data_IF_371127206129
#
_entry.id   IF_371127206129
#
_cell.length_a   1.000
_cell.length_b   1.000
_cell.length_c   1.000
_cell.angle_alpha   90.00
_cell.angle_beta   90.00
_cell.angle_gamma   90.00
#
_symmetry.space_group_name_H-M   'P 1'
#
loop_
_entity.id
_entity.type
_entity.pdbx_description
1 polymer ?
#
# COMPACT_ATOMS: atom_id res chain seq x y z
N UNK A 1 -16.53 -55.38 -6.65
CA UNK A 1 -16.52 -55.06 -5.63
C UNK A 1 -15.34 -54.06 -5.14
N UNK A 2 -15.13 -52.85 -5.10
CA UNK A 2 -14.93 -51.87 -4.36
C UNK A 2 -13.69 -52.98 -3.00
N UNK A 3 -12.63 -52.34 -3.33
CA UNK A 3 -11.32 -51.15 -2.35
C UNK A 3 -10.99 -52.04 -1.29
N UNK A 4 -9.65 -51.34 -1.13
CA UNK A 4 -9.15 -50.41 -1.07
C UNK A 4 -7.14 -50.88 -0.11
N UNK A 5 -6.74 -50.13 -1.08
CA UNK A 5 -5.09 -49.76 -1.04
C UNK A 5 -5.00 -48.97 0.46
N UNK A 6 -4.43 -49.18 1.57
CA UNK A 6 -4.01 -48.23 2.24
C UNK A 6 -2.60 -48.44 2.46
N UNK A 7 -1.83 -47.23 2.07
CA UNK A 7 -0.66 -46.62 2.51
C UNK A 7 -0.24 -45.29 2.71
N UNK A 8 0.59 -45.55 3.81
CA UNK A 8 0.40 -44.63 5.29
C UNK A 8 1.78 -43.29 4.61
N UNK A 9 0.98 -42.12 4.96
CA UNK A 9 2.25 -40.90 4.78
C UNK A 9 3.16 -40.63 4.72
N UNK A 10 3.36 -40.04 3.54
CA UNK A 10 4.40 -39.16 3.89
C UNK A 10 4.09 -37.72 3.43
N UNK A 11 4.05 -36.81 4.77
CA UNK A 11 3.73 -35.79 4.76
C UNK A 11 5.21 -34.83 4.57
N UNK A 12 5.78 -34.58 2.93
CA UNK A 12 6.70 -33.87 2.62
C UNK A 12 6.53 -32.45 4.00
N UNK A 13 6.84 -32.47 4.35
CA UNK A 13 7.35 -30.61 5.15
C UNK A 13 8.02 -30.45 4.26
N UNK A 14 7.42 -29.06 3.37
CA UNK A 14 8.15 -28.28 2.62
C UNK A 14 8.10 -27.05 3.58
N UNK A 15 8.96 -26.81 5.26
CA UNK A 15 9.26 -26.01 5.75
C UNK A 15 10.43 -25.15 5.14
N UNK A 16 9.66 -24.56 3.49
CA UNK A 16 10.48 -23.57 2.91
C UNK A 16 10.21 -21.94 3.62
N UNK A 17 11.54 -22.12 4.20
CA UNK A 17 11.43 -20.40 4.95
C UNK A 17 10.85 -19.47 4.29
N UNK A 18 9.50 -19.36 4.77
CA UNK A 18 9.41 -17.93 4.26
C UNK A 18 9.95 -16.78 5.36
N UNK A 19 11.43 -16.23 4.92
CA UNK A 19 12.32 -15.17 5.72
C UNK A 19 10.96 -14.08 5.00
N UNK A 20 10.43 -14.20 5.65
CA UNK A 20 10.09 -12.52 6.01
C UNK A 20 11.08 -11.52 6.36
N UNK A 21 11.48 -10.78 5.24
CA UNK A 21 12.55 -9.70 5.55
C UNK A 21 12.07 -8.64 6.63
N UNK A 22 11.81 -8.85 7.78
CA UNK A 22 11.20 -7.88 9.13
C UNK A 22 12.71 -6.91 8.64
N UNK A 23 12.59 -5.94 7.85
CA UNK A 23 13.49 -4.67 8.03
C UNK A 23 12.74 -4.21 8.64
N UNK A 24 13.38 -3.99 9.88
CA UNK A 24 13.03 -3.30 11.14
C UNK A 24 12.94 -2.03 11.00
N UNK A 25 11.83 -1.54 10.46
CA UNK A 25 11.42 -0.11 10.15
C UNK A 25 11.74 0.29 11.41
N UNK A 26 12.52 1.10 12.26
CA UNK A 26 12.26 2.05 13.44
C UNK A 26 11.22 3.00 13.46
N UNK A 27 10.25 2.37 13.73
CA UNK A 27 8.60 2.97 14.62
C UNK A 27 9.27 4.56 14.77
N UNK A 28 8.96 5.56 14.58
CA UNK A 28 9.13 6.84 15.12
C UNK A 28 8.51 6.26 16.77
N UNK A 29 9.65 6.56 17.92
CA UNK A 29 8.89 6.45 19.14
C UNK A 29 7.94 7.51 19.71
N UNK A 30 7.25 8.22 18.71
CA UNK A 30 6.45 9.49 18.71
C UNK A 30 5.01 9.36 17.42
N UNK A 31 5.26 8.52 17.35
CA UNK A 31 3.82 8.11 16.47
C UNK A 31 3.09 7.35 17.20
N UNK A 32 1.90 8.07 17.37
CA UNK A 32 0.72 7.66 18.11
C UNK A 32 -0.29 7.29 17.15
N UNK A 33 -0.79 6.10 17.19
CA UNK A 33 -1.75 5.60 16.04
C UNK A 33 -3.08 6.13 16.78
N UNK A 34 -4.08 6.26 15.79
CA UNK A 34 -5.55 6.44 16.73
C UNK A 34 -6.07 4.79 16.77
N UNK A 35 -6.79 5.05 17.41
CA UNK A 35 -7.77 3.78 17.98
C UNK A 35 -8.22 3.05 16.92
N UNK A 36 -8.59 2.99 15.96
CA UNK A 36 -9.35 3.10 14.94
C UNK A 36 -8.66 3.16 13.43
N UNK A 37 -8.54 2.01 12.82
CA UNK A 37 -7.74 1.95 11.15
C UNK A 37 -9.21 2.63 9.92
N UNK A 38 -8.48 3.69 9.52
CA UNK A 38 -9.93 4.37 9.26
C UNK A 38 -9.31 4.08 7.34
N UNK A 39 -8.31 3.94 7.09
CA UNK A 39 -7.65 3.78 5.60
C UNK A 39 -6.40 2.56 5.74
N UNK A 40 -5.90 1.35 5.35
CA UNK A 40 -5.23 0.72 5.22
C UNK A 40 -4.91 0.00 3.74
N UNK A 41 -3.96 0.40 2.77
CA UNK A 41 -3.86 -0.57 1.50
C UNK A 41 -2.61 -0.65 1.91
N UNK A 42 -1.56 -2.26 1.55
CA UNK A 42 -1.19 -3.10 1.82
C UNK A 42 -0.49 -3.65 0.50
N UNK A 43 -1.12 -3.05 -0.81
CA UNK A 43 -1.42 -3.91 -2.30
C UNK A 43 -0.64 -5.34 -2.32
N UNK A 44 -1.00 -6.36 -1.35
CA UNK A 44 -0.47 -7.24 -1.72
C UNK A 44 -0.94 -8.44 -2.68
N UNK A 45 -2.20 -8.10 -3.08
CA UNK A 45 -3.14 -8.75 -3.70
C UNK A 45 -3.16 -7.69 -5.36
N UNK A 46 -2.65 -6.99 -5.26
CA UNK A 46 -3.47 -5.86 -6.55
C UNK A 46 -2.20 -6.58 -7.64
N UNK A 47 -2.59 -6.09 -9.06
CA UNK A 47 -2.29 -6.95 -10.46
C UNK A 47 -1.29 -5.70 -11.03
N UNK A 48 -0.21 -6.10 -11.00
CA UNK A 48 0.55 -5.25 -11.42
C UNK A 48 0.87 -4.57 -12.91
N UNK A 49 0.73 -3.44 -12.99
CA UNK A 49 0.55 -2.13 -14.18
C UNK A 49 -0.79 -1.86 -14.34
N UNK A 50 -1.38 -2.42 -13.03
CA UNK A 50 -3.33 -1.40 -13.27
C UNK A 50 -3.02 -0.56 -12.26
N UNK A 51 -3.87 0.06 -12.12
CA UNK A 51 -4.36 1.45 -11.09
C UNK A 51 -4.81 0.75 -9.57
N UNK A 52 -4.47 0.77 -8.59
CA UNK A 52 -4.65 0.05 -7.20
C UNK A 52 -6.16 0.37 -7.17
N UNK A 53 -6.70 -0.98 -6.60
CA UNK A 53 -7.89 -1.04 -6.88
C UNK A 53 -9.02 -0.08 -5.23
N UNK A 54 -8.19 0.50 -4.53
CA UNK A 54 -8.35 0.87 -2.91
C UNK A 54 -7.85 2.25 -3.42
N UNK A 55 -7.56 2.58 -4.71
CA UNK A 55 -7.68 4.49 -4.47
C UNK A 55 -8.70 4.69 -5.83
N UNK A 56 -8.66 5.97 -5.88
CA UNK A 56 -9.48 6.65 -6.99
C UNK A 56 -8.13 7.73 -7.94
N UNK A 57 -8.13 7.84 -8.99
CA UNK A 57 -7.47 8.79 -9.72
C UNK A 57 -8.23 9.97 -9.97
N UNK A 58 -7.76 11.11 -9.56
CA UNK A 58 -8.40 12.39 -10.07
C UNK A 58 -7.75 13.14 -11.18
N UNK A 59 -6.57 12.57 -11.40
CA UNK A 59 -5.84 13.25 -12.60
C UNK A 59 -4.15 12.40 -12.74
N UNK A 60 -3.43 12.01 -13.58
CA UNK A 60 -2.24 12.08 -14.74
C UNK A 60 -2.21 10.28 -14.13
N UNK A 61 -1.31 9.82 -14.07
CA UNK A 61 -1.33 8.27 -14.23
C UNK A 61 -0.54 7.83 -12.82
N UNK A 62 -0.95 6.42 -12.32
CA UNK A 62 -0.21 6.17 -11.04
C UNK A 62 -0.46 4.22 -11.53
N UNK A 63 0.37 3.52 -11.32
CA UNK A 63 0.45 1.77 -11.21
C UNK A 63 0.65 1.31 -10.37
N UNK A 64 0.54 -0.10 -9.79
CA UNK A 64 1.13 -1.03 -9.10
C UNK A 64 2.16 -1.11 -9.58
N UNK A 65 3.27 -1.39 -8.91
CA UNK A 65 4.46 -1.47 -9.25
C UNK A 65 5.04 -2.39 -8.12
N UNK A 66 6.33 -3.28 -8.60
CA UNK A 66 6.75 -4.18 -7.49
C UNK A 66 8.25 -3.08 -6.81
N UNK A 67 8.83 -3.12 -5.67
CA UNK A 67 9.96 -2.86 -5.32
C UNK A 67 10.11 -3.63 -4.07
N UNK A 68 11.61 -4.18 -3.97
CA UNK A 68 11.86 -5.42 -3.19
C UNK A 68 11.40 -6.51 -2.63
N UNK A 69 10.06 -6.70 -3.66
CA UNK A 69 9.02 -7.96 -2.84
C UNK A 69 7.84 -6.95 -2.37
N UNK A 70 7.77 -5.58 -2.53
CA UNK A 70 6.77 -5.44 -2.01
C UNK A 70 5.61 -4.40 -2.79
N UNK A 71 4.22 -4.51 -3.23
CA UNK A 71 3.91 -3.80 -3.91
C UNK A 71 4.09 -2.20 -3.63
N UNK A 72 4.25 -1.42 -4.79
CA UNK A 72 4.02 0.16 -4.04
C UNK A 72 3.07 0.51 -4.92
N UNK A 73 3.08 1.96 -4.88
CA UNK A 73 2.16 2.90 -5.75
C UNK A 73 3.27 3.67 -6.79
N UNK A 74 3.53 3.53 -8.07
CA UNK A 74 4.51 4.06 -9.04
C UNK A 74 3.62 5.17 -10.01
N UNK A 75 4.13 6.39 -9.46
CA UNK A 75 3.66 7.86 -10.62
C UNK A 75 4.02 7.97 -11.51
N UNK A 76 3.81 7.30 -12.79
CA UNK A 76 4.43 7.42 -13.80
C UNK A 76 4.06 8.52 -14.79
N UNK A 77 3.06 9.88 -14.53
CA UNK A 77 3.30 10.84 -14.94
C UNK A 77 3.84 12.06 -13.74
N UNK A 78 3.57 13.10 -14.14
CA UNK A 78 3.77 14.37 -13.11
C UNK A 78 2.52 14.75 -13.18
N UNK A 79 1.85 15.38 -12.00
CA UNK A 79 0.70 15.82 -11.92
C UNK A 79 -0.32 14.90 -11.38
N UNK A 80 0.04 13.64 -11.00
CA UNK A 80 -0.80 12.93 -11.01
C UNK A 80 -1.20 13.23 -9.24
N UNK A 81 -2.77 12.87 -9.07
CA UNK A 81 -3.13 13.28 -8.15
C UNK A 81 -4.40 12.09 -7.75
N UNK A 82 -4.24 11.36 -6.01
CA UNK A 82 -4.46 10.18 -6.30
C UNK A 82 -5.57 10.03 -4.51
N UNK A 83 -6.51 9.20 -4.38
CA UNK A 83 -6.64 9.38 -3.20
C UNK A 83 -7.48 8.12 -2.38
N UNK A 84 -7.49 7.64 -1.62
CA UNK A 84 -8.14 6.64 -1.06
C UNK A 84 -9.90 6.76 -1.84
N UNK A 85 -9.96 5.15 -2.33
CA UNK A 85 -11.90 5.47 -2.39
C UNK A 85 -12.56 4.98 -1.14
N UNK A 86 -13.14 5.85 -1.01
CA UNK A 86 -13.90 5.68 0.20
C UNK A 86 -15.71 5.95 -0.08
N UNK A 87 -16.39 5.44 0.88
CA UNK A 87 -17.83 5.18 0.40
C UNK A 87 -18.68 6.65 1.00
N UNK A 88 -18.15 7.01 1.71
CA UNK A 88 -18.13 9.02 2.46
C UNK A 88 -17.51 9.71 1.71
N UNK A 89 -17.59 10.86 1.98
CA UNK A 89 -17.96 12.46 1.86
C UNK A 89 -16.92 12.66 3.33
N UNK A 90 -16.19 13.26 3.09
CA UNK A 90 -15.36 13.90 4.57
C UNK A 90 -15.28 12.74 5.18
N UNK A 91 -14.54 11.23 5.43
CA UNK A 91 -13.87 10.48 5.64
C UNK A 91 -13.36 10.26 6.44
N UNK A 92 -12.28 11.59 6.88
CA UNK A 92 -11.15 11.86 8.15
C UNK A 92 -12.50 12.38 9.66
N UNK A 93 -11.90 11.91 10.67
CA UNK A 93 -12.34 12.38 12.17
C UNK A 93 -11.27 13.82 11.53
N UNK A 94 -11.62 14.29 12.77
CA UNK A 94 -11.06 15.47 13.13
C UNK A 94 -9.94 15.54 13.73
N UNK A 95 -9.09 14.76 14.88
CA UNK A 95 -7.66 13.99 14.52
C UNK A 95 -7.53 12.95 14.58
N UNK A 96 -6.88 12.70 13.69
CA UNK A 96 -6.17 11.85 12.73
C UNK A 96 -4.82 11.27 12.82
N UNK A 97 -4.52 10.60 12.46
CA UNK A 97 -3.04 9.71 12.52
C UNK A 97 -2.70 9.48 11.03
N UNK A 98 -1.62 9.81 9.95
CA UNK A 98 -1.53 9.25 8.71
C UNK A 98 -0.05 8.32 8.94
N UNK A 99 0.26 7.14 8.58
CA UNK A 99 1.94 6.66 8.59
C UNK A 99 1.79 6.10 7.23
N UNK A 100 2.91 6.38 6.34
CA UNK A 100 2.90 5.96 4.93
C UNK A 100 4.45 5.70 4.44
N UNK A 101 4.79 5.05 3.56
CA UNK A 101 6.23 4.92 3.00
C UNK A 101 6.38 5.63 1.77
N UNK A 102 7.24 6.79 1.52
CA UNK A 102 7.77 6.76 0.47
C UNK A 102 9.29 6.73 -0.17
N UNK A 103 9.68 6.62 -1.28
CA UNK A 103 10.31 6.71 -2.18
C UNK A 103 10.93 7.64 -3.17
N UNK A 104 11.85 8.31 -3.00
CA UNK A 104 12.15 9.63 -3.99
C UNK A 104 13.16 9.02 -4.93
N UNK A 105 12.94 8.90 -6.05
CA UNK A 105 13.91 8.02 -7.25
C UNK A 105 15.15 9.27 -7.54
N UNK A 106 14.72 10.78 -7.94
CA UNK A 106 15.49 11.28 -8.34
C UNK A 106 15.95 12.28 -6.70
N UNK A 107 17.54 12.99 -7.35
CA UNK A 107 17.93 13.47 -6.02
C UNK A 107 17.79 15.26 -6.34
N UNK A 108 15.95 15.56 -6.74
CA UNK A 108 15.94 17.00 -6.47
C UNK A 108 14.63 16.95 -7.39
N UNK A 109 13.66 18.07 -7.30
CA UNK A 109 13.01 18.12 -8.16
C UNK A 109 11.39 16.99 -8.11
N UNK A 110 11.43 16.36 -6.79
CA UNK A 110 10.25 15.35 -6.43
C UNK A 110 9.91 15.89 -5.31
N UNK A 111 8.45 15.92 -5.14
CA UNK A 111 7.82 16.07 -4.55
C UNK A 111 6.50 14.97 -4.13
N UNK A 112 6.78 14.54 -2.76
CA UNK A 112 4.90 13.86 -2.70
C UNK A 112 4.44 15.13 -1.65
N UNK A 113 2.86 15.56 -1.93
CA UNK A 113 2.29 16.25 -0.87
C UNK A 113 0.80 15.83 -0.44
N UNK A 114 0.64 15.71 1.02
CA UNK A 114 -0.65 15.14 1.43
C UNK A 114 -1.24 16.30 1.39
N UNK A 115 -2.47 16.42 0.81
CA UNK A 115 -3.88 17.71 0.58
C UNK A 115 -4.51 17.53 1.52
N UNK A 116 -4.72 18.10 2.49
CA UNK A 116 -5.92 17.78 3.21
C UNK A 116 -6.97 18.90 3.08
N UNK A 117 -7.96 18.46 3.03
CA UNK A 117 -9.16 19.15 2.16
C UNK A 117 -10.88 19.04 2.91
N UNK A 118 -11.27 19.66 3.58
CA UNK A 118 -13.07 19.10 3.78
C UNK A 118 -12.89 17.73 4.65
N UNK A 119 -11.72 17.68 5.54
CA UNK A 119 -11.81 15.94 6.07
C UNK A 119 -11.94 14.98 4.42
N UNK A 120 -10.89 15.21 3.75
CA UNK A 120 -10.47 14.22 2.87
C UNK A 120 -9.09 14.52 2.63
N UNK A 121 -8.68 13.26 2.50
CA UNK A 121 -6.92 13.53 1.75
C UNK A 121 -6.57 13.03 0.31
N UNK A 122 -5.99 14.10 -0.05
CA UNK A 122 -5.08 13.53 -1.26
C UNK A 122 -3.76 13.57 -1.37
N UNK A 123 -3.32 12.38 -2.18
CA UNK A 123 -1.67 12.51 -2.42
C UNK A 123 -1.53 13.08 -3.82
N UNK A 124 -0.65 14.03 -4.28
CA UNK A 124 -0.40 14.86 -5.19
C UNK A 124 1.30 14.77 -5.45
N UNK A 125 1.53 14.12 -6.33
CA UNK A 125 3.12 14.57 -7.17
C UNK A 125 3.02 15.58 -8.21
N UNK A 126 4.31 16.06 -7.49
CA UNK A 126 4.93 17.40 -8.54
C UNK A 126 6.17 16.97 -8.92
N UNK A 127 6.16 17.39 -10.27
CA UNK A 127 7.44 17.17 -10.46
C UNK A 127 7.49 18.82 -10.92
N UNK A 128 8.65 19.35 -10.30
CA UNK A 128 8.84 21.18 -10.29
C UNK A 128 9.73 20.77 -11.79
#
# INVERSE_FOLDING_TARGET
MKNLTILPSLLLFFAGAMEAQTRAKKKSDDFIPGDKVIFLDSLKSEQLGEFPTRWDLKSGTAEVMEMDGHGVIGFVASQSVINPLMDRENWLPEIFTVEFDVYFHNRGNEAYTLMFDNRKMDVVIRNS
#
